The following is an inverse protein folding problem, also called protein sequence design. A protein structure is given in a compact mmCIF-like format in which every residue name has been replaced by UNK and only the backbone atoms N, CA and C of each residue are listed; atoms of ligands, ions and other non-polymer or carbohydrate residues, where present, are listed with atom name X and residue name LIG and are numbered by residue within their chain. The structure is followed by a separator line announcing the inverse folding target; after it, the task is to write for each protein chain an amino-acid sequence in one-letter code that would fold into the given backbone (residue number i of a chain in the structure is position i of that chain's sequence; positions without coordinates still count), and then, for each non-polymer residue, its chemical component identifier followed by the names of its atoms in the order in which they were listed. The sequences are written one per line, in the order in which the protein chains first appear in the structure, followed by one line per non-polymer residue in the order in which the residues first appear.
data_IF_830581330920
#
_entry.id   IF_830581330920
#
_cell.length_a   1.000
_cell.length_b   1.000
_cell.length_c   1.000
_cell.angle_alpha   90.00
_cell.angle_beta   90.00
_cell.angle_gamma   90.00
#
_symmetry.space_group_name_H-M   'P 1'
#
loop_
_entity.id
_entity.type
_entity.pdbx_description
1 polymer ?
#
# COMPACT_ATOMS: atom_id res chain seq x y z
N UNK A 1 31.72 19.72 -5.38
CA UNK A 1 31.21 19.31 -4.13
C UNK A 1 29.89 18.56 -4.36
N UNK A 2 30.10 16.99 -4.77
CA UNK A 2 28.77 16.51 -5.07
C UNK A 2 27.69 15.84 -4.51
N UNK A 3 26.28 16.51 -4.41
CA UNK A 3 25.63 16.35 -3.24
C UNK A 3 25.23 14.83 -2.25
N UNK A 4 25.42 15.04 -1.73
CA UNK A 4 24.95 13.43 -1.02
C UNK A 4 23.10 13.53 -0.68
N UNK A 5 22.78 12.52 -2.03
CA UNK A 5 21.07 12.67 -2.30
C UNK A 5 20.86 11.88 -0.60
N UNK A 6 20.26 12.63 0.04
CA UNK A 6 19.60 11.64 1.35
C UNK A 6 18.79 11.11 0.96
N UNK A 7 18.87 9.75 1.00
CA UNK A 7 17.82 8.29 0.56
C UNK A 7 16.38 8.78 0.87
N UNK A 8 15.93 9.23 -0.20
CA UNK A 8 14.70 9.62 -0.01
C UNK A 8 13.50 8.05 0.10
N UNK A 9 14.19 7.11 0.23
CA UNK A 9 13.46 4.95 0.57
C UNK A 9 13.94 5.17 1.54
N UNK A 10 12.62 4.42 2.20
CA UNK A 10 13.22 4.19 3.57
C UNK A 10 13.57 2.62 3.08
N UNK A 11 14.80 1.71 2.92
CA UNK A 11 15.06 0.26 2.54
C UNK A 11 14.30 -0.12 3.74
N UNK A 12 14.10 -0.53 5.05
CA UNK A 12 14.02 -1.00 5.94
C UNK A 12 12.12 -1.56 5.85
N UNK A 13 11.39 -0.45 5.74
CA UNK A 13 10.18 -0.63 5.30
C UNK A 13 10.00 -0.96 4.07
N UNK A 14 10.77 -1.05 2.73
CA UNK A 14 10.53 -1.91 1.60
C UNK A 14 10.83 -3.08 1.73
N UNK A 15 12.42 -4.00 2.53
CA UNK A 15 12.42 -4.66 2.83
C UNK A 15 11.89 -5.61 3.75
N UNK A 16 10.96 -5.09 4.60
CA UNK A 16 9.55 -5.58 5.68
C UNK A 16 8.70 -5.99 4.67
N UNK A 17 8.19 -5.18 3.61
CA UNK A 17 6.97 -5.77 2.70
C UNK A 17 7.49 -6.44 1.75
N UNK A 18 8.78 -6.39 1.07
CA UNK A 18 9.34 -8.18 0.17
C UNK A 18 9.07 -9.37 0.92
N UNK A 19 9.83 -9.07 2.21
CA UNK A 19 9.64 -10.13 3.07
C UNK A 19 8.26 -10.96 2.99
N UNK A 20 7.69 -9.92 3.61
CA UNK A 20 5.75 -10.53 4.33
C UNK A 20 5.44 -11.06 3.14
N UNK A 21 5.00 -10.00 1.76
CA UNK A 21 4.71 -10.66 0.91
C UNK A 21 4.83 -12.02 -0.08
N UNK A 22 6.42 -12.18 -0.19
CA UNK A 22 6.91 -13.51 -0.56
C UNK A 22 6.56 -14.45 0.35
N UNK A 23 6.45 -14.53 2.22
CA UNK A 23 6.61 -15.27 2.59
C UNK A 23 4.93 -15.67 2.41
N UNK A 24 3.85 -14.91 2.64
CA UNK A 24 2.20 -15.20 2.70
C UNK A 24 2.11 -16.31 1.48
N UNK A 25 2.96 -15.65 0.41
CA UNK A 25 3.03 -16.33 -0.95
C UNK A 25 3.41 -17.45 -1.06
N UNK A 26 4.72 -18.22 0.20
CA UNK A 26 5.01 -19.29 -0.45
C UNK A 26 6.04 -19.15 -1.25
N UNK A 27 6.68 -18.03 -1.75
CA UNK A 27 7.87 -17.89 -2.59
C UNK A 27 9.24 -17.95 -1.98
N UNK A 28 10.33 -18.45 -2.06
CA UNK A 28 11.72 -18.08 -2.48
C UNK A 28 12.54 -16.92 -2.83
N UNK A 29 12.98 -16.31 -2.30
CA UNK A 29 13.96 -15.24 -3.13
C UNK A 29 14.29 -15.54 -4.67
N UNK A 30 14.38 -16.15 -4.70
CA UNK A 30 14.57 -16.79 -6.76
C UNK A 30 12.99 -16.66 -7.29
N UNK A 31 12.34 -16.82 -6.61
CA UNK A 31 10.65 -16.93 -7.16
C UNK A 31 10.34 -15.51 -7.56
N UNK A 32 10.66 -14.68 -6.65
CA UNK A 32 10.68 -13.20 -6.85
C UNK A 32 11.55 -12.29 -7.29
N UNK A 33 12.99 -13.22 -7.47
CA UNK A 33 14.02 -12.40 -8.45
C UNK A 33 13.00 -12.99 -10.17
N UNK A 34 12.33 -14.00 -10.04
CA UNK A 34 11.87 -14.56 -11.46
C UNK A 34 10.85 -13.31 -11.68
N UNK A 35 9.70 -13.12 -11.25
CA UNK A 35 8.83 -12.24 -10.76
C UNK A 35 9.29 -10.37 -10.99
N UNK A 36 10.42 -9.83 -10.79
CA UNK A 36 10.58 -8.35 -10.40
C UNK A 36 11.54 -8.38 -11.21
N UNK A 37 12.71 -8.99 -12.24
CA UNK A 37 13.80 -9.13 -12.82
C UNK A 37 14.67 -8.48 -12.02
N UNK A 38 14.55 -8.66 -10.18
CA UNK A 38 15.70 -8.08 -9.22
C UNK A 38 16.77 -9.64 -9.15
N UNK A 39 17.68 -9.29 -8.91
CA UNK A 39 18.41 -10.69 -8.70
C UNK A 39 17.99 -10.96 -7.04
N UNK A 40 18.13 -12.08 -6.74
CA UNK A 40 18.07 -12.56 -5.52
C UNK A 40 18.79 -12.56 -4.46
N UNK A 41 20.65 -11.66 -4.96
CA UNK A 41 21.14 -11.52 -4.02
C UNK A 41 21.02 -9.89 -3.64
N UNK A 42 20.11 -9.07 -4.41
CA UNK A 42 19.56 -7.93 -4.16
C UNK A 42 18.76 -7.60 -3.20
N UNK A 43 17.71 -8.73 -3.48
CA UNK A 43 15.97 -8.59 -2.62
C UNK A 43 16.68 -8.96 -1.40
N UNK A 44 17.74 -9.95 -1.23
CA UNK A 44 18.32 -10.53 0.28
C UNK A 44 19.13 -9.61 1.03
N UNK A 45 19.53 -8.45 -0.04
CA UNK A 45 19.92 -7.36 0.68
C UNK A 45 19.50 -6.34 1.24
N UNK A 46 18.37 -5.80 0.90
CA UNK A 46 17.00 -5.25 0.66
C UNK A 46 15.60 -5.83 2.11
N UNK A 47 15.59 -6.56 1.75
CA UNK A 47 14.55 -7.75 2.91
C UNK A 47 15.42 -7.63 4.76
N UNK A 48 16.96 -7.69 4.34
CA UNK A 48 18.02 -7.29 5.54
C UNK A 48 18.43 -5.86 6.15
N UNK A 49 17.70 -4.69 4.76
CA UNK A 49 17.90 -3.36 5.13
C UNK A 49 19.67 -3.18 5.12
N UNK A 50 20.18 -3.32 4.29
CA UNK A 50 21.56 -3.15 4.26
C UNK A 50 21.94 -3.22 2.36
N UNK A 51 20.79 -3.64 1.62
CA UNK A 51 20.86 -2.67 0.31
C UNK A 51 20.40 -1.51 -0.05
N UNK A 52 20.99 -0.72 -0.86
CA UNK A 52 20.69 0.58 -1.66
C UNK A 52 19.59 -0.07 -2.89
N UNK A 53 18.35 0.18 -2.90
CA UNK A 53 17.67 -0.12 -4.66
C UNK A 53 17.77 1.20 -4.92
N UNK A 54 18.15 1.16 -5.91
CA UNK A 54 17.96 2.54 -7.21
C UNK A 54 16.74 2.37 -7.55
N UNK A 55 15.98 3.81 -8.53
CA UNK A 55 14.77 4.10 -8.86
C UNK A 55 13.70 3.11 -10.14
N UNK A 56 14.89 2.13 -10.63
CA UNK A 56 14.76 0.92 -11.17
C UNK A 56 14.16 0.01 -10.31
N UNK A 57 14.97 -0.41 -9.82
CA UNK A 57 14.70 -1.22 -8.37
C UNK A 57 13.33 -1.16 -7.39
N UNK A 58 13.14 0.08 -6.92
CA UNK A 58 12.32 0.26 -6.70
C UNK A 58 10.98 0.97 -7.34
N UNK A 59 11.02 1.04 -8.90
CA UNK A 59 9.47 1.20 -9.60
C UNK A 59 9.29 -0.57 -9.67
N UNK A 60 10.16 -1.51 -9.91
CA UNK A 60 9.65 -2.87 -9.95
C UNK A 60 9.33 -3.37 -8.97
N UNK A 61 10.02 -3.71 -7.90
CA UNK A 61 9.33 -3.92 -6.27
C UNK A 61 8.06 -3.32 -5.60
N UNK A 62 7.61 -1.91 -5.87
CA UNK A 62 6.29 -1.24 -5.97
C UNK A 62 5.35 -1.87 -6.51
N UNK A 63 5.76 -1.69 -8.05
CA UNK A 63 4.72 -2.49 -9.02
C UNK A 63 4.40 -3.97 -8.63
N UNK A 64 5.62 -4.59 -8.38
CA UNK A 64 5.43 -6.43 -7.48
C UNK A 64 4.15 -5.98 -6.09
N UNK A 65 4.98 -5.37 -5.38
CA UNK A 65 4.05 -5.56 -4.10
C UNK A 65 2.39 -4.84 -3.92
N UNK A 66 2.18 -4.09 -5.44
CA UNK A 66 0.94 -3.50 -5.61
C UNK A 66 0.95 -2.63 -4.46
N UNK A 67 1.90 -1.44 -4.30
CA UNK A 67 1.60 -0.72 -3.04
C UNK A 67 2.40 0.71 -3.88
N UNK A 68 2.10 2.11 -3.74
CA UNK A 68 2.16 2.82 -4.38
C UNK A 68 3.53 3.60 -4.30
N UNK A 69 4.39 3.92 -4.66
CA UNK A 69 5.91 4.77 -4.76
C UNK A 69 5.62 5.22 -3.44
N UNK A 70 4.85 6.03 -3.25
CA UNK A 70 4.39 7.38 -2.08
C UNK A 70 4.48 6.77 -0.35
N UNK A 71 4.47 5.30 -0.49
CA UNK A 71 4.05 4.42 0.97
C UNK A 71 5.66 4.34 0.82
N UNK A 72 6.57 3.76 0.65
CA UNK A 72 8.13 3.54 0.13
C UNK A 72 9.07 4.87 0.17
N UNK A 73 8.68 5.73 0.10
CA UNK A 73 9.64 7.21 -0.31
C UNK A 73 9.08 8.21 1.31
N UNK A 74 9.67 7.54 2.39
CA UNK A 74 9.65 8.24 3.28
C UNK A 74 9.98 9.62 3.58
N UNK A 75 10.03 10.75 3.11
CA UNK A 75 10.33 11.78 3.27
C UNK A 75 9.63 12.86 3.92
N UNK A 76 9.03 12.57 5.18
CA UNK A 76 9.24 13.50 6.39
C UNK A 76 7.90 12.98 7.33
N UNK A 77 8.73 12.71 8.83
CA UNK A 77 8.55 13.07 9.75
C UNK A 77 7.77 14.05 9.63
N UNK A 78 6.25 14.21 9.52
CA UNK A 78 5.30 15.93 9.42
C UNK A 78 5.46 16.30 10.90
N UNK A 79 6.44 16.84 11.06
CA UNK A 79 6.00 17.63 11.97
C UNK A 79 4.95 19.09 11.48
N UNK A 80 3.79 18.77 11.97
CA UNK A 80 3.35 19.77 11.27
C UNK A 80 1.87 19.25 10.04
N UNK A 81 0.98 19.35 10.14
CA UNK A 81 -0.53 18.85 9.58
C UNK A 81 -1.22 17.46 9.10
N UNK A 82 -2.21 16.74 9.12
CA UNK A 82 -2.62 16.30 9.12
C UNK A 82 -2.86 15.25 7.66
N UNK A 83 -2.31 13.98 7.49
CA UNK A 83 -2.39 12.85 6.84
C UNK A 83 -1.82 11.50 7.47
N UNK A 84 -2.66 11.44 8.46
CA UNK A 84 -1.96 10.00 9.71
C UNK A 84 -2.24 9.00 8.22
N UNK A 85 -1.07 7.91 8.00
CA UNK A 85 -1.03 7.28 7.50
C UNK A 85 -1.99 6.08 7.78
N UNK A 86 -3.37 5.66 7.07
CA UNK A 86 -3.94 4.24 7.21
C UNK A 86 -3.38 3.47 7.58
N UNK A 87 -3.71 2.39 8.93
CA UNK A 87 -3.25 1.47 9.69
C UNK A 87 -4.33 0.45 9.30
N UNK A 88 -3.49 -0.53 8.12
CA UNK A 88 -4.33 -1.13 7.73
C UNK A 88 -4.19 -2.78 8.64
N UNK A 89 -5.21 -2.53 9.10
CA UNK A 89 -5.02 -3.58 10.25
C UNK A 89 -6.08 -5.06 8.98
N UNK A 90 -5.60 -5.97 9.23
CA UNK A 90 -5.94 -7.20 8.52
C UNK A 90 -7.17 -7.94 8.75
N UNK A 91 -7.92 -7.25 9.78
CA UNK A 91 -9.28 -8.23 10.46
C UNK A 91 -10.31 -6.47 10.25
N UNK A 92 -9.86 -5.65 9.95
CA UNK A 92 -10.91 -4.54 9.85
C UNK A 92 -11.38 -3.97 8.41
N UNK A 93 -12.11 -4.05 8.11
CA UNK A 93 -12.97 -3.71 6.80
C UNK A 93 -12.66 -2.19 6.56
N UNK A 94 -12.34 -1.97 4.94
CA UNK A 94 -12.43 -0.90 4.57
C UNK A 94 -13.03 0.36 5.20
N UNK A 95 -14.65 0.05 5.50
CA UNK A 95 -15.69 1.46 6.34
C UNK A 95 -14.98 1.39 7.98
N UNK A 96 -14.62 0.63 8.15
CA UNK A 96 -13.82 0.54 9.90
C UNK A 96 -12.92 1.44 10.10
N UNK A 97 -12.16 1.25 9.15
CA UNK A 97 -10.24 2.36 9.11
C UNK A 97 -10.90 4.04 8.54
N UNK A 98 -11.75 4.08 7.73
CA UNK A 98 -12.76 5.19 7.01
C UNK A 98 -13.16 5.71 8.40
N UNK A 99 -14.19 5.36 9.53
CA UNK A 99 -14.41 5.93 10.79
C UNK A 99 -13.66 6.16 11.28
N UNK A 100 -12.31 5.30 11.82
CA UNK A 100 -11.31 6.01 12.18
C UNK A 100 -10.73 6.97 12.38
N UNK A 101 -10.77 7.31 10.96
CA UNK A 101 -10.14 8.71 10.60
C UNK A 101 -11.08 9.17 10.77
N UNK A 102 -11.81 9.56 10.23
CA UNK A 102 -13.04 10.75 10.36
C UNK A 102 -13.04 11.24 11.66
N UNK A 103 -13.03 10.20 12.79
CA UNK A 103 -13.66 10.54 13.96
C UNK A 103 -12.44 10.85 14.86
N UNK A 104 -11.09 10.70 13.96
CA UNK A 104 -9.52 11.35 14.14
C UNK A 104 -8.92 12.78 13.81
N UNK A 105 -10.23 13.30 12.58
CA UNK A 105 -10.33 14.36 12.14
C UNK A 105 -10.91 15.79 12.97
N UNK A 106 -9.28 16.38 13.43
CA UNK A 106 -9.68 17.57 14.53
C UNK A 106 -10.75 19.11 13.90
N UNK A 107 -10.60 18.95 12.05
CA UNK A 107 -11.74 19.96 11.39
C UNK A 107 -13.26 19.51 11.59
N UNK A 108 -13.67 18.27 12.09
CA UNK A 108 -15.06 17.65 12.04
C UNK A 108 -15.50 17.89 13.67
N UNK A 109 -16.83 17.96 13.53
CA UNK A 109 -17.74 17.58 15.00
C UNK A 109 -18.03 16.12 14.85
N UNK A 110 -18.05 15.73 15.90
CA UNK A 110 -18.38 14.16 15.99
C UNK A 110 -19.97 13.98 15.42
N UNK A 111 -20.88 14.58 15.46
CA UNK A 111 -22.00 14.26 14.69
C UNK A 111 -21.49 14.24 12.65
N UNK A 112 -21.24 15.22 12.70
CA UNK A 112 -20.38 15.27 10.71
C UNK A 112 -19.18 14.17 10.58
N UNK A 113 -18.57 13.66 11.91
CA UNK A 113 -18.24 12.51 11.39
C UNK A 113 -18.54 11.06 11.42
N UNK A 114 -19.68 11.02 12.13
CA UNK A 114 -20.50 10.22 12.16
C UNK A 114 -21.42 9.94 10.46
N UNK A 115 -21.71 11.32 10.70
CA UNK A 115 -22.78 11.39 8.99
C UNK A 115 -22.33 10.57 7.93
N UNK A 116 -20.73 11.63 8.02
CA UNK A 116 -19.90 11.05 6.55
C UNK A 116 -19.46 9.53 6.81
N UNK A 117 -18.79 8.99 7.87
CA UNK A 117 -18.77 7.53 8.05
C UNK A 117 -20.02 6.57 7.37
N UNK A 118 -21.26 6.97 7.88
CA UNK A 118 -22.27 6.43 7.42
C UNK A 118 -22.36 6.76 6.22
N UNK A 119 -22.44 7.43 5.36
CA UNK A 119 -22.72 7.74 4.43
C UNK A 119 -21.94 6.74 2.97
N UNK A 120 -20.44 6.74 3.67
CA UNK A 120 -19.27 5.94 2.94
C UNK A 120 -19.41 4.10 3.05
N UNK A 121 -19.77 4.35 4.31
CA UNK A 121 -20.38 2.63 4.46
C UNK A 121 -21.39 2.30 3.29
N UNK A 122 -22.47 3.23 3.06
CA UNK A 122 -23.41 2.81 2.66
C UNK A 122 -22.54 2.86 0.85
N UNK A 123 -22.22 3.97 0.41
CA UNK A 123 -21.88 3.51 -0.84
C UNK A 123 -20.84 2.44 -0.67
N UNK A 124 -20.04 2.12 0.04
CA UNK A 124 -18.86 1.53 -0.34
C UNK A 124 -19.57 0.28 -0.34
N UNK A 125 -21.01 -0.86 0.50
CA UNK A 125 -21.53 -1.55 0.02
C UNK A 125 -21.83 -1.80 -1.17
N UNK A 126 -22.72 -0.80 -1.54
CA UNK A 126 -23.48 -0.67 -3.01
C UNK A 126 -22.30 -1.33 -3.91
N UNK A 127 -21.51 -0.54 -3.78
CA UNK A 127 -20.55 -0.41 -5.39
C UNK A 127 -18.80 -1.56 -5.06
N UNK A 128 -19.02 -2.00 -3.78
CA UNK A 128 -17.98 -3.16 -3.79
C UNK A 128 -18.01 -4.61 -4.05
N UNK A 129 -19.46 -4.93 -4.92
CA UNK A 129 -19.94 -6.24 -5.54
C UNK A 129 -18.15 -6.53 -6.68
N UNK A 130 -17.80 -7.19 -6.40
CA UNK A 130 -17.29 -8.29 -7.64
C UNK A 130 -17.58 -8.48 -8.84
N UNK A 131 -17.26 -8.32 -10.18
CA UNK A 131 -17.74 -7.83 -11.11
C UNK A 131 -19.15 -9.24 -11.74
N UNK A 132 -20.26 -8.14 -11.68
CA UNK A 132 -21.43 -9.50 -12.49
C UNK A 132 -21.48 -8.49 -13.80
N UNK A 133 -20.59 -8.23 -14.69
CA UNK A 133 -21.35 -7.98 -15.50
C UNK A 133 -22.14 -8.76 -16.41
N UNK A 134 -23.54 -9.01 -16.08
CA UNK A 134 -23.94 -9.78 -16.66
C UNK A 134 -24.95 -8.90 -17.48
N UNK A 135 -23.77 -8.71 -19.09
CA UNK A 135 -24.96 -7.72 -20.04
C UNK A 135 -24.34 -8.98 -21.44
N UNK A 136 -25.16 -9.59 -22.10
CA UNK A 136 -25.28 -9.70 -23.46
C UNK A 136 -25.17 -11.00 -23.74
N UNK A 137 -25.14 -12.08 -23.13
CA UNK A 137 -25.35 -13.34 -23.54
C UNK A 137 -26.85 -14.30 -23.04
N UNK A 138 -27.94 -14.13 -24.16
CA UNK A 138 -28.69 -14.70 -24.46
C UNK A 138 -29.36 -14.04 -25.47
N UNK A 139 -29.65 -14.69 -26.29
CA UNK A 139 -31.30 -14.61 -27.48
C UNK A 139 -31.27 -14.16 -28.63
N UNK A 140 -30.18 -14.68 -29.97
CA UNK A 140 -31.80 -14.70 -30.33
C UNK A 140 -31.17 -15.79 -31.67
N UNK A 141 -32.58 -16.45 -31.59
CA UNK A 141 -32.96 -18.37 -32.37
C UNK A 141 -32.18 -17.74 -33.86
#
# INVERSE_FOLDING_TARGET
MAQSTKSLVNTVELGRAIRRKREEAGMSLRDVADATSVSASTLSRIENGTGKPDADNIARLTGWLNVPMERIMGGRQLDGDETRAVVYFPQEGTPEIVEAHLRADRNLTPETAKALSELFRVAYTQFSSPGSDNRGRKNRK
#
